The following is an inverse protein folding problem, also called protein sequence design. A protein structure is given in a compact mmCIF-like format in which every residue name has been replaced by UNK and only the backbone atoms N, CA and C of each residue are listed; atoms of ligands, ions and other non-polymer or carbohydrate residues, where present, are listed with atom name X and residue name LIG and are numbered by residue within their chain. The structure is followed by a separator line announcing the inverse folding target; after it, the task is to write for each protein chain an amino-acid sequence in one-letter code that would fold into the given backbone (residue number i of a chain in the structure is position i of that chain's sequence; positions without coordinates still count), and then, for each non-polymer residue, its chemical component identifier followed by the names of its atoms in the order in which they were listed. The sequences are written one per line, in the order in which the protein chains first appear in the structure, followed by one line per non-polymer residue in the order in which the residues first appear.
data_IF_174115868846
#
_entry.id   IF_174115868846
#
_cell.length_a   1.000
_cell.length_b   1.000
_cell.length_c   1.000
_cell.angle_alpha   90.00
_cell.angle_beta   90.00
_cell.angle_gamma   90.00
#
_symmetry.space_group_name_H-M   'P 1'
#
loop_
_entity.id
_entity.type
_entity.pdbx_description
1 polymer ?
#
# COMPACT_ATOMS: atom_id res chain seq x y z
N UNK A 1 -12.91 -13.15 -6.86
CA UNK A 1 -11.52 -12.64 -6.25
C UNK A 1 -12.48 -12.16 -4.96
N UNK A 2 -11.40 -12.92 -3.67
CA UNK A 2 -12.26 -12.52 -2.47
C UNK A 2 -11.64 -10.97 -1.93
N UNK A 3 -11.03 -10.91 -2.82
CA UNK A 3 -10.29 -9.08 -1.92
C UNK A 3 -8.82 -8.86 -3.10
N UNK A 4 -8.47 -7.81 -2.22
CA UNK A 4 -6.86 -7.03 -2.52
C UNK A 4 -5.76 -7.26 -1.75
N UNK A 5 -4.91 -7.67 -1.60
CA UNK A 5 -3.72 -7.44 -0.79
C UNK A 5 -3.06 -6.59 -1.20
N UNK A 6 -2.43 -5.41 -0.09
CA UNK A 6 -1.53 -4.33 -0.76
C UNK A 6 -0.24 -4.49 0.29
N UNK A 7 0.55 -3.90 -0.80
CA UNK A 7 2.36 -3.82 0.22
C UNK A 7 2.81 -2.83 -0.67
N UNK A 8 3.24 -1.98 0.33
CA UNK A 8 3.99 -0.56 0.63
C UNK A 8 5.25 -0.89 1.21
N UNK A 9 6.56 -0.58 0.10
CA UNK A 9 7.86 -0.69 0.61
C UNK A 9 8.94 0.26 0.17
N UNK A 10 9.63 0.60 0.92
CA UNK A 10 10.79 1.45 0.82
C UNK A 10 12.09 0.62 -0.24
N UNK A 11 11.92 -0.54 -0.64
CA UNK A 11 13.05 -1.02 -1.47
C UNK A 11 12.15 -1.06 -3.08
N UNK A 12 13.37 -1.36 -4.07
CA UNK A 12 12.89 -1.74 -5.34
C UNK A 12 11.98 -2.04 -5.79
N UNK A 13 11.08 -2.13 -6.95
CA UNK A 13 9.91 -2.90 -7.30
C UNK A 13 10.43 -4.80 -7.77
N UNK A 14 12.17 -4.35 -7.80
CA UNK A 14 12.92 -5.88 -7.78
C UNK A 14 13.31 -6.33 -6.94
N UNK A 15 13.48 -5.36 -5.85
CA UNK A 15 13.67 -6.65 -4.44
C UNK A 15 12.10 -6.87 -3.86
N UNK A 16 11.29 -5.81 -3.83
CA UNK A 16 9.86 -6.30 -3.65
C UNK A 16 9.68 -7.54 -4.14
N UNK A 17 10.05 -7.85 -5.33
CA UNK A 17 9.72 -9.44 -6.30
C UNK A 17 10.59 -10.03 -5.87
N UNK A 18 11.14 -10.42 -4.73
CA UNK A 18 12.09 -11.59 -4.13
C UNK A 18 11.95 -11.52 -2.60
N UNK A 19 10.21 -12.33 -2.86
CA UNK A 19 10.14 -13.47 -1.84
C UNK A 19 10.86 -13.86 -1.07
N UNK A 20 11.96 -14.67 -1.72
CA UNK A 20 12.94 -14.91 -0.75
C UNK A 20 13.88 -13.94 0.12
N UNK A 21 13.83 -12.58 0.11
CA UNK A 21 15.01 -11.50 0.96
C UNK A 21 13.72 -10.38 1.22
N UNK A 22 12.66 -11.03 1.86
CA UNK A 22 11.57 -9.70 2.16
C UNK A 22 12.66 -8.73 3.25
N UNK A 23 12.92 -7.68 3.27
CA UNK A 23 13.05 -6.60 4.16
C UNK A 23 12.17 -6.13 4.81
N UNK A 24 11.68 -6.95 6.31
CA UNK A 24 10.80 -6.34 7.17
C UNK A 24 11.07 -4.81 7.36
N UNK A 25 12.49 -4.12 7.22
CA UNK A 25 12.73 -3.28 7.94
C UNK A 25 12.35 -1.86 6.41
N UNK A 26 12.06 -2.69 5.51
CA UNK A 26 11.85 -1.71 4.11
C UNK A 26 10.28 -1.40 4.34
N UNK A 27 9.52 -2.71 4.77
CA UNK A 27 8.01 -2.28 4.65
C UNK A 27 7.41 -0.88 5.32
N UNK A 28 6.44 -0.78 4.94
CA UNK A 28 5.81 0.71 5.12
C UNK A 28 4.47 0.69 5.84
N UNK A 29 3.87 -0.23 5.07
CA UNK A 29 2.58 -0.80 5.59
C UNK A 29 1.98 -2.06 4.11
N UNK A 30 1.00 -2.54 4.96
CA UNK A 30 0.10 -3.56 4.24
C UNK A 30 -1.38 -3.64 4.66
N UNK A 31 -2.02 -4.06 3.70
CA UNK A 31 -3.59 -4.18 4.01
C UNK A 31 -4.10 -5.18 3.29
N UNK A 32 -5.30 -6.17 3.51
CA UNK A 32 -6.59 -6.28 3.01
C UNK A 32 -7.65 -5.50 2.35
N UNK A 33 -8.01 -5.61 1.26
CA UNK A 33 -9.54 -5.20 0.98
C UNK A 33 -9.90 -5.61 0.19
N UNK A 34 -11.70 -5.32 0.07
CA UNK A 34 -12.57 -5.98 -0.79
C UNK A 34 -12.41 -5.62 -2.06
N UNK A 35 -13.78 -6.01 -3.28
CA UNK A 35 -13.15 -6.02 -3.97
C UNK A 35 -12.85 -4.42 -4.94
N UNK A 36 -13.16 -3.13 -4.22
CA UNK A 36 -12.69 -1.73 -4.63
C UNK A 36 -11.42 -1.39 -3.84
N UNK A 37 -10.55 -2.31 -3.42
CA UNK A 37 -9.75 -1.64 -2.45
C UNK A 37 -8.25 -1.75 -3.12
N UNK A 38 -8.30 -1.47 -4.74
CA UNK A 38 -7.13 -1.39 -5.94
C UNK A 38 -7.72 0.31 -6.52
N UNK A 39 -8.73 0.35 -6.33
CA UNK A 39 -9.61 1.52 -6.92
C UNK A 39 -8.68 3.02 -6.76
N UNK A 40 -8.08 3.24 -5.27
CA UNK A 40 -7.11 4.07 -5.63
C UNK A 40 -5.67 4.38 -6.11
N UNK A 41 -5.17 3.01 -6.35
CA UNK A 41 -3.91 3.35 -7.00
C UNK A 41 -4.28 3.59 -8.69
N UNK A 42 -5.36 2.61 -8.83
CA UNK A 42 -5.53 3.31 -10.31
C UNK A 42 -5.95 4.38 -10.37
N UNK A 43 -6.92 5.18 -9.69
CA UNK A 43 -6.72 6.93 -9.80
C UNK A 43 -5.75 7.77 -9.74
N UNK A 44 -4.68 7.06 -8.74
CA UNK A 44 -3.40 8.01 -8.60
C UNK A 44 -2.44 8.11 -10.03
N UNK A 45 -2.83 6.19 -10.60
CA UNK A 45 -2.30 6.27 -12.14
C UNK A 45 -2.70 7.73 -13.33
N UNK A 46 -4.21 7.30 -12.96
CA UNK A 46 -5.00 8.49 -14.07
C UNK A 46 -4.82 10.01 -13.70
N UNK A 47 -4.07 10.34 -12.27
CA UNK A 47 -3.49 11.60 -11.94
C UNK A 47 -2.07 11.83 -12.66
N UNK A 48 -1.69 10.70 -12.75
CA UNK A 48 -0.48 10.88 -13.26
C UNK A 48 0.57 10.68 -11.85
N UNK A 49 0.14 10.80 -10.42
CA UNK A 49 0.82 10.52 -9.39
C UNK A 49 1.52 8.92 -9.09
N UNK A 50 1.27 8.31 -9.99
CA UNK A 50 1.77 6.85 -10.08
C UNK A 50 2.18 6.00 -11.07
N UNK A 51 3.31 5.26 -11.30
CA UNK A 51 3.34 4.63 -12.32
C UNK A 51 3.21 3.34 -12.62
N UNK A 52 2.34 2.71 -12.85
CA UNK A 52 2.11 0.87 -13.33
C UNK A 52 3.29 0.63 -13.85
N UNK A 53 4.22 -0.81 -13.23
CA UNK A 53 5.25 -1.44 -14.27
C UNK A 53 4.78 -2.57 -14.62
N UNK A 54 4.05 -3.27 -13.63
CA UNK A 54 3.13 -4.57 -14.27
C UNK A 54 1.77 -4.47 -13.85
N UNK A 55 1.07 -5.09 -15.31
CA UNK A 55 -0.47 -5.77 -15.49
C UNK A 55 -0.57 -6.83 -15.91
N UNK A 56 0.21 -7.62 -16.04
CA UNK A 56 -0.18 -8.77 -16.88
C UNK A 56 0.02 -10.06 -15.98
N UNK A 57 -0.99 -10.26 -14.95
CA UNK A 57 -0.91 -10.64 -13.65
C UNK A 57 -0.70 -10.62 -12.55
N UNK A 58 -0.82 -11.35 -11.71
CA UNK A 58 -0.41 -10.82 -10.05
C UNK A 58 1.02 -11.37 -9.94
N UNK A 59 1.75 -10.06 -9.11
CA UNK A 59 0.90 -8.93 -8.42
C UNK A 59 0.97 -8.04 -9.37
N UNK A 60 -0.03 -6.82 -9.55
CA UNK A 60 0.02 -5.72 -9.80
C UNK A 60 1.02 -4.90 -9.49
N UNK A 61 2.13 -4.23 -10.02
CA UNK A 61 2.92 -3.48 -9.58
C UNK A 61 3.21 -1.78 -9.94
N UNK A 62 3.46 -0.73 -9.14
CA UNK A 62 3.07 0.08 -9.28
C UNK A 62 4.23 1.17 -8.71
N UNK A 63 4.83 2.10 -8.91
CA UNK A 63 5.58 2.87 -7.72
C UNK A 63 5.09 4.55 -7.87
N UNK A 64 5.38 5.30 -6.55
CA UNK A 64 4.88 6.47 -6.44
C UNK A 64 5.64 6.76 -5.54
N UNK A 65 6.02 8.74 -5.58
CA UNK A 65 7.10 9.28 -4.62
C UNK A 65 5.92 9.56 -3.23
N UNK A 66 6.97 8.95 -2.30
CA UNK A 66 6.54 9.59 -0.78
C UNK A 66 6.00 10.68 -0.62
N UNK A 67 5.79 11.41 -1.59
CA UNK A 67 5.07 12.92 -1.23
C UNK A 67 3.82 12.62 -1.57
N UNK A 68 3.58 11.25 -2.57
CA UNK A 68 2.18 11.30 -2.23
C UNK A 68 1.39 10.31 -1.82
N UNK A 69 2.24 9.20 -1.41
CA UNK A 69 1.87 8.22 -0.68
C UNK A 69 1.53 8.25 0.68
N UNK A 70 3.31 9.18 1.60
CA UNK A 70 3.33 9.19 2.72
C UNK A 70 1.62 9.71 3.43
N UNK A 71 1.13 11.10 2.74
CA UNK A 71 0.12 11.82 3.31
C UNK A 71 -1.27 11.00 3.41
N UNK A 72 -1.08 10.19 2.13
CA UNK A 72 -2.71 8.96 2.12
C UNK A 72 -2.58 8.35 3.19
N UNK A 73 -0.74 7.69 3.82
CA UNK A 73 -0.97 6.56 4.52
C UNK A 73 -1.67 7.11 5.82
N UNK A 74 -0.56 8.30 6.29
CA UNK A 74 -1.13 9.53 7.61
C UNK A 74 -2.37 9.42 7.35
N UNK A 75 -2.75 10.09 6.61
CA UNK A 75 -4.58 10.67 5.92
C UNK A 75 -5.25 9.15 7.00
N UNK A 76 -5.07 8.14 6.09
CA UNK A 76 -5.99 6.88 6.41
C UNK A 76 -5.24 6.12 7.82
N UNK A 77 -3.98 6.42 8.57
CA UNK A 77 -3.87 6.15 9.53
C UNK A 77 -4.72 6.98 10.70
N UNK A 78 -4.92 8.45 10.82
CA UNK A 78 -5.45 8.85 11.51
C UNK A 78 -7.12 8.45 11.47
N UNK A 79 -7.66 8.35 10.44
CA UNK A 79 -8.98 7.37 10.69
C UNK A 79 -8.63 6.05 12.07
N UNK A 80 -7.80 5.58 12.13
CA UNK A 80 -7.79 4.46 12.37
C UNK A 80 -7.29 4.91 14.14
N UNK A 81 -7.24 5.60 14.84
CA UNK A 81 -6.29 5.75 15.84
C UNK A 81 -7.63 5.68 17.03
N UNK A 82 -7.88 4.68 17.42
CA UNK A 82 -8.42 4.25 18.49
C UNK A 82 -8.17 2.50 19.06
N UNK A 83 -7.42 2.14 18.96
CA UNK A 83 -7.57 0.44 20.05
C UNK A 83 -8.04 -0.47 19.97
N UNK A 84 -9.36 -0.56 19.00
CA UNK A 84 -9.56 -1.84 19.27
C UNK A 84 -11.10 -1.56 17.59
N UNK A 85 -10.93 -2.56 16.48
CA UNK A 85 -12.05 -2.39 15.47
C UNK A 85 -13.11 -2.68 16.10
N UNK A 86 -13.90 -2.11 16.37
CA UNK A 86 -15.31 -2.42 16.65
C UNK A 86 -15.86 -3.19 15.26
N UNK A 87 -16.21 -4.35 15.21
CA UNK A 87 -16.47 -5.36 14.58
C UNK A 87 -18.23 -4.22 13.80
N UNK A 88 -18.33 -4.11 12.20
CA UNK A 88 -19.25 -3.64 11.75
C UNK A 88 -19.35 -2.17 11.90
N UNK A 89 -18.74 -0.86 11.51
CA UNK A 89 -18.71 0.20 10.68
C UNK A 89 -17.89 0.41 10.18
N UNK A 90 -17.80 0.80 8.65
CA UNK A 90 -16.66 1.49 8.15
C UNK A 90 -16.01 2.40 8.29
N UNK A 91 -14.90 2.14 8.54
CA UNK A 91 -13.70 2.89 7.84
C UNK A 91 -13.67 2.60 6.95
N UNK A 92 -13.16 3.69 5.88
CA UNK A 92 -12.99 3.41 4.59
C UNK A 92 -12.60 2.35 4.06
N UNK A 93 -11.55 1.61 5.01
CA UNK A 93 -10.79 0.32 4.56
C UNK A 93 -11.14 -0.49 4.86
N UNK A 94 -11.40 -1.92 3.59
CA UNK A 94 -11.61 -3.18 4.38
C UNK A 94 -10.90 -4.44 4.84
N UNK A 95 -10.29 -4.37 6.01
CA UNK A 95 -9.58 -5.08 6.23
C UNK A 95 -8.09 -5.08 6.81
N UNK A 96 -7.66 -6.36 7.56
CA UNK A 96 -6.49 -6.22 8.46
C UNK A 96 -5.38 -5.35 8.54
N UNK A 97 -4.92 -3.96 8.56
CA UNK A 97 -3.59 -2.90 8.05
C UNK A 97 -2.84 -3.19 9.27
N UNK A 98 -1.44 -3.61 8.68
CA UNK A 98 0.18 -3.17 9.40
C UNK A 98 0.41 -2.13 8.62
N UNK A 99 0.95 -1.29 9.95
CA UNK A 99 1.25 0.34 9.56
C UNK A 99 2.57 0.41 10.11
N UNK A 100 3.31 0.90 9.67
CA UNK A 100 4.79 1.45 10.35
C UNK A 100 5.52 2.77 10.52
N UNK A 101 4.64 3.71 11.33
CA UNK A 101 4.54 5.15 11.14
C UNK A 101 5.73 5.81 11.52
N UNK A 102 6.76 4.98 11.90
CA UNK A 102 8.37 5.35 12.74
C UNK A 102 8.88 5.58 10.81
N UNK A 103 8.76 4.53 10.16
CA UNK A 103 9.49 4.31 8.53
C UNK A 103 8.66 5.44 7.76
N UNK A 104 7.31 5.49 7.92
CA UNK A 104 6.85 6.19 7.15
C UNK A 104 7.19 7.41 7.27
N UNK A 105 7.51 8.40 8.26
CA UNK A 105 7.97 9.47 8.75
C UNK A 105 9.22 9.84 8.16
N UNK A 106 10.53 8.92 8.39
CA UNK A 106 11.85 8.81 7.77
C UNK A 106 11.99 8.42 6.10
N UNK A 107 10.37 8.59 5.39
CA UNK A 107 10.76 8.52 4.22
C UNK A 107 11.06 9.57 3.76
N UNK A 108 12.36 9.82 2.63
CA UNK A 108 13.02 10.75 2.33
C UNK A 108 11.61 11.66 1.46
N UNK A 109 11.57 13.24 1.08
CA UNK A 109 11.38 13.94 -0.01
C UNK A 109 11.17 13.03 -1.40
N UNK A 110 10.83 12.99 -2.33
CA UNK A 110 10.64 12.17 -3.36
C UNK A 110 11.29 11.03 -3.92
N UNK A 111 11.20 10.31 -2.51
CA UNK A 111 11.59 9.19 -2.59
C UNK A 111 10.58 7.90 -3.34
N UNK A 112 10.73 7.10 -4.24
CA UNK A 112 9.78 6.58 -4.90
C UNK A 112 10.03 5.33 -4.11
N UNK A 113 8.71 5.17 -3.46
CA UNK A 113 8.35 3.67 -3.13
C UNK A 113 7.67 2.68 -4.18
N UNK A 114 7.94 1.26 -3.42
CA UNK A 114 7.28 0.07 -4.29
C UNK A 114 5.85 -0.30 -3.96
N UNK A 115 4.90 -0.28 -4.39
CA UNK A 115 3.41 -0.62 -4.13
C UNK A 115 3.26 -2.05 -4.95
N UNK A 116 2.63 -2.96 -4.68
CA UNK A 116 2.05 -4.02 -4.84
C UNK A 116 0.46 -4.55 -4.64
N UNK A 117 -0.12 -4.96 -5.73
CA UNK A 117 -1.43 -5.11 -5.35
C UNK A 117 -1.86 -6.94 -5.93
N UNK A 118 -1.59 -7.67 -4.83
CA UNK A 118 -1.92 -9.02 -5.32
C UNK A 118 -3.77 -9.31 -5.08
N UNK A 119 -4.53 -10.20 -6.04
CA UNK A 119 -5.35 -10.84 -5.84
C UNK A 119 -5.67 -11.55 -4.90
N UNK A 120 -6.80 -11.70 -4.22
CA UNK A 120 -7.06 -12.83 -2.85
C UNK A 120 -8.15 -14.29 -3.70
N UNK A 121 -7.63 -14.29 -4.99
CA UNK A 121 -8.53 -15.54 -5.85
C UNK A 121 -8.17 -16.93 -5.12
#
# INVERSE_FOLDING_TARGET
MSGWWTIISTETPQQLADMTKVNKEALLATWEAGLFGADWIAQLCAQGKATQLTFNGFPNRYTASADVIVPLLQAGIAEAQEGEFPQDTLTGWPGSITVHPQRIAACAPGQLLSIEVWDQS
#
